data_IF_659783776854
#
_entry.id   IF_659783776854
#
_cell.length_a   1.000
_cell.length_b   1.000
_cell.length_c   1.000
_cell.angle_alpha   90.00
_cell.angle_beta   90.00
_cell.angle_gamma   90.00
#
_symmetry.space_group_name_H-M   'P 1'
#
loop_
_entity.id
_entity.type
_entity.pdbx_description
1 polymer ?
#
# COMPACT_ATOMS: atom_id res chain seq x y z
N UNK A 1 -30.21 -10.00 24.30
CA UNK A 1 -29.73 -8.77 25.46
C UNK A 1 -29.12 -9.89 26.55
N UNK A 2 -29.36 -10.67 26.90
CA UNK A 2 -28.39 -11.87 28.25
C UNK A 2 -26.88 -12.16 27.72
N UNK A 3 -26.63 -11.85 26.37
CA UNK A 3 -25.66 -12.75 25.72
C UNK A 3 -24.45 -11.86 25.87
N UNK A 4 -23.91 -10.72 26.16
CA UNK A 4 -23.12 -10.03 26.11
C UNK A 4 -22.43 -10.24 27.87
N UNK A 5 -23.03 -10.22 28.56
CA UNK A 5 -23.02 -10.50 30.19
C UNK A 5 -21.74 -11.84 30.38
N UNK A 6 -22.93 -13.17 29.74
CA UNK A 6 -21.92 -14.01 29.95
C UNK A 6 -20.39 -14.06 28.86
N UNK A 7 -20.37 -13.69 28.04
CA UNK A 7 -19.44 -13.73 27.23
C UNK A 7 -18.29 -12.65 27.93
N UNK A 8 -18.65 -11.90 28.88
CA UNK A 8 -17.82 -11.17 29.38
C UNK A 8 -17.34 -12.19 30.43
N UNK A 9 -18.04 -12.70 31.23
CA UNK A 9 -17.69 -13.80 32.47
C UNK A 9 -17.22 -14.42 32.31
N UNK A 10 -16.93 -15.61 30.88
CA UNK A 10 -15.77 -16.03 30.52
C UNK A 10 -14.94 -16.27 29.53
N UNK A 11 -14.50 -14.54 29.96
CA UNK A 11 -12.96 -14.48 29.41
C UNK A 11 -12.29 -15.59 30.15
N UNK A 12 -11.65 -16.03 28.82
CA UNK A 12 -10.51 -17.08 29.33
C UNK A 12 -9.00 -15.89 28.96
N UNK A 13 -7.95 -16.40 29.39
CA UNK A 13 -6.72 -15.68 29.10
C UNK A 13 -6.39 -16.09 27.56
N UNK A 14 -6.69 -16.95 26.94
CA UNK A 14 -6.40 -17.62 25.55
C UNK A 14 -7.32 -16.46 24.89
N UNK A 15 -8.80 -16.42 25.21
CA UNK A 15 -9.35 -15.31 24.39
C UNK A 15 -8.86 -13.61 24.50
N UNK A 16 -7.41 -12.99 25.42
CA UNK A 16 -7.47 -12.06 25.31
C UNK A 16 -6.13 -11.99 24.68
N UNK A 17 -5.78 -13.05 24.25
CA UNK A 17 -4.13 -13.09 23.50
C UNK A 17 -4.85 -13.79 21.88
N UNK A 18 -6.15 -14.16 21.96
CA UNK A 18 -6.64 -14.27 20.48
C UNK A 18 -7.27 -13.20 20.06
N UNK A 19 -8.07 -11.97 20.69
CA UNK A 19 -8.02 -10.68 20.54
C UNK A 19 -6.81 -9.60 19.63
N UNK A 20 -5.78 -9.99 21.23
CA UNK A 20 -4.41 -8.98 20.73
C UNK A 20 -3.77 -9.45 19.55
N UNK A 21 -3.23 -10.71 19.06
CA UNK A 21 -3.19 -11.38 17.66
C UNK A 21 -4.12 -10.64 17.07
N UNK A 22 -5.02 -11.24 17.01
CA UNK A 22 -6.22 -10.49 15.75
C UNK A 22 -6.18 -9.47 15.30
N UNK A 23 -6.25 -8.37 16.53
CA UNK A 23 -6.16 -6.71 16.64
C UNK A 23 -4.77 -6.28 15.89
N UNK A 24 -3.86 -7.25 16.42
CA UNK A 24 -1.95 -7.08 15.79
C UNK A 24 -2.38 -6.97 13.93
N UNK A 25 -2.70 -8.14 13.61
CA UNK A 25 -2.62 -8.45 12.66
C UNK A 25 -4.09 -7.30 11.37
N UNK A 26 -4.84 -6.97 11.91
CA UNK A 26 -5.92 -5.77 11.59
C UNK A 26 -5.42 -4.91 11.36
N UNK A 27 -4.49 -4.65 12.97
CA UNK A 27 -3.77 -3.28 12.71
C UNK A 27 -2.88 -2.98 11.53
N UNK A 28 -2.10 -4.22 11.25
CA UNK A 28 -0.81 -4.05 10.34
C UNK A 28 -1.51 -4.12 8.72
N UNK A 29 -2.27 -4.95 8.69
CA UNK A 29 -3.39 -5.24 7.59
C UNK A 29 -3.75 -3.42 7.11
N UNK A 30 -4.54 -2.87 8.21
CA UNK A 30 -4.90 -1.38 7.40
C UNK A 30 -3.64 -0.21 7.48
N UNK A 31 -2.74 -0.49 8.28
CA UNK A 31 -1.44 0.27 7.87
C UNK A 31 -0.96 -0.24 6.28
N UNK A 32 -0.93 -1.30 6.21
CA UNK A 32 -0.34 -1.70 4.74
C UNK A 32 -1.08 -0.84 3.59
N UNK A 33 -2.52 -1.27 3.94
CA UNK A 33 -3.36 -0.22 2.87
C UNK A 33 -3.25 0.64 2.97
N UNK A 34 -2.97 1.40 4.03
CA UNK A 34 -3.36 3.50 3.90
C UNK A 34 -2.72 3.93 3.09
N UNK A 35 -2.73 4.32 2.33
CA UNK A 35 -1.73 5.23 0.84
C UNK A 35 -1.92 4.43 -0.05
N UNK A 36 -2.33 3.35 -0.20
CA UNK A 36 -2.45 2.73 -1.86
C UNK A 36 -4.01 2.54 -1.89
N UNK A 37 -4.23 2.44 -3.48
CA UNK A 37 -5.65 2.39 -3.97
C UNK A 37 -6.41 1.75 -3.35
N UNK A 38 -5.86 0.93 -2.85
CA UNK A 38 -6.61 -0.23 -1.40
C UNK A 38 -7.31 0.55 -0.34
N UNK A 39 -6.80 1.37 -0.04
CA UNK A 39 -7.27 2.90 1.17
C UNK A 39 -8.57 3.08 0.18
N UNK A 40 -8.37 3.10 -0.85
CA UNK A 40 -9.88 4.68 -1.79
C UNK A 40 -10.75 3.12 -1.54
N UNK A 41 -10.33 2.21 -2.26
CA UNK A 41 -11.80 0.74 -2.08
C UNK A 41 -12.41 0.22 -1.25
N UNK A 42 -11.54 0.49 0.28
CA UNK A 42 -12.27 -0.03 1.15
C UNK A 42 -12.78 0.93 2.17
N UNK A 43 -12.98 2.24 1.73
CA UNK A 43 -13.61 3.04 1.85
C UNK A 43 -14.78 3.39 1.08
N UNK A 44 -14.64 3.36 -0.51
CA UNK A 44 -15.78 2.86 -0.74
C UNK A 44 -16.86 1.70 -0.66
N UNK A 45 -16.06 0.62 -0.26
CA UNK A 45 -16.92 -0.50 0.07
C UNK A 45 -17.70 -0.49 1.68
N UNK A 46 -16.97 0.53 2.60
CA UNK A 46 -17.52 0.59 3.73
C UNK A 46 -18.73 1.91 3.60
N UNK A 47 -18.55 2.84 2.66
CA UNK A 47 -19.80 3.78 2.01
C UNK A 47 -20.69 2.86 1.51
N UNK A 48 -21.17 1.76 0.86
CA UNK A 48 -21.39 0.99 0.36
C UNK A 48 -22.06 0.62 1.23
N UNK A 49 -21.77 0.14 2.30
CA UNK A 49 -22.41 -0.77 3.02
C UNK A 49 -22.79 0.11 4.65
N UNK A 50 -22.46 1.27 4.48
CA UNK A 50 -23.35 2.37 4.92
C UNK A 50 -24.49 2.73 4.38
N UNK A 51 -24.55 3.03 2.94
CA UNK A 51 -25.79 3.22 2.58
C UNK A 51 -26.51 2.18 2.90
N UNK A 52 -26.16 0.88 2.50
CA UNK A 52 -26.91 -0.40 2.08
C UNK A 52 -27.57 -0.47 3.89
N UNK A 53 -26.98 -0.02 4.80
CA UNK A 53 -27.81 -0.41 6.31
C UNK A 53 -28.84 0.91 6.57
N UNK A 54 -28.74 2.38 5.82
CA UNK A 54 -29.31 3.11 6.16
C UNK A 54 -30.48 2.53 5.15
N UNK A 55 -30.22 2.04 3.94
CA UNK A 55 -31.50 1.45 3.13
C UNK A 55 -32.92 0.66 3.93
N UNK A 56 -32.30 -0.43 4.96
CA UNK A 56 -32.55 -1.42 5.20
C UNK A 56 -33.18 -0.63 6.69
N UNK A 57 -32.86 0.07 7.44
CA UNK A 57 -33.58 1.03 8.78
C UNK A 57 -34.23 2.07 8.09
N UNK A 58 -34.52 2.47 7.13
CA UNK A 58 -35.34 3.06 6.10
C UNK A 58 -36.70 2.41 5.58
N UNK A 59 -36.48 0.97 5.32
CA UNK A 59 -37.45 0.09 4.63
C UNK A 59 -37.35 0.48 3.24
N UNK A 60 -36.56 0.97 2.85
CA UNK A 60 -36.66 1.44 1.11
C UNK A 60 -36.67 0.23 0.81
N UNK A 61 -37.46 -0.54 0.01
CA UNK A 61 -37.75 -1.98 -0.76
C UNK A 61 -36.65 -1.85 -2.42
N UNK A 62 -36.85 -0.77 -2.69
CA UNK A 62 -36.49 -0.99 -3.97
C UNK A 62 -34.60 -0.68 -3.76
N UNK A 63 -34.57 0.17 -3.07
CA UNK A 63 -32.78 0.20 -2.98
C UNK A 63 -32.03 -1.21 -2.47
N UNK A 64 -32.92 -1.49 -1.01
CA UNK A 64 -32.23 -2.95 -0.41
C UNK A 64 -32.49 -3.71 -1.63
N UNK A 65 -33.56 -3.98 -2.33
CA UNK A 65 -33.63 -5.09 -3.27
C UNK A 65 -32.35 -4.90 -4.52
N UNK A 66 -31.93 -3.96 -4.79
CA UNK A 66 -30.78 -3.53 -5.61
C UNK A 66 -29.20 -4.10 -4.95
N UNK A 67 -29.54 -3.71 -3.66
CA UNK A 67 -28.04 -4.43 -2.77
C UNK A 67 -27.83 -6.05 -2.77
N UNK A 68 -29.01 -6.10 -2.76
CA UNK A 68 -29.53 -7.60 -2.03
C UNK A 68 -28.64 -8.52 -3.49
N UNK A 69 -29.36 -8.18 -4.64
CA UNK A 69 -28.77 -8.24 -5.87
C UNK A 69 -27.36 -8.12 -5.92
N UNK A 70 -26.35 -7.11 -5.83
CA UNK A 70 -25.85 -6.80 -5.66
C UNK A 70 -24.89 -8.24 -5.03
N UNK A 71 -25.34 -8.35 -3.76
CA UNK A 71 -24.41 -9.18 -2.96
C UNK A 71 -24.37 -10.29 -3.61
N UNK A 72 -24.95 -10.79 -3.93
CA UNK A 72 -24.86 -12.08 -5.26
C UNK A 72 -23.70 -12.79 -6.15
N UNK A 73 -23.33 -11.05 -6.52
CA UNK A 73 -22.19 -11.14 -7.20
C UNK A 73 -20.93 -9.69 -6.33
N UNK A 74 -21.51 -9.82 -5.79
CA UNK A 74 -20.43 -8.58 -4.68
C UNK A 74 -19.45 -9.20 -4.50
N UNK A 75 -18.84 -10.70 -3.55
CA UNK A 75 -17.89 -11.02 -3.34
C UNK A 75 -16.81 -11.45 -4.55
N UNK A 76 -17.37 -11.84 -5.79
CA UNK A 76 -16.97 -11.55 -6.83
C UNK A 76 -15.89 -10.47 -7.79
N UNK A 77 -17.13 -9.03 -7.53
CA UNK A 77 -16.69 -8.08 -7.66
C UNK A 77 -15.72 -7.30 -6.94
N UNK A 78 -15.57 -7.83 -5.72
CA UNK A 78 -14.35 -7.27 -4.48
C UNK A 78 -13.41 -8.00 -5.04
N UNK A 79 -13.44 -9.26 -5.45
CA UNK A 79 -12.09 -10.24 -5.64
C UNK A 79 -11.34 -9.68 -7.08
N UNK A 80 -12.43 -9.03 -7.73
CA UNK A 80 -11.81 -8.75 -8.63
C UNK A 80 -11.36 -7.40 -8.67
N UNK A 81 -11.84 -6.13 -7.92
CA UNK A 81 -11.16 -5.12 -7.74
C UNK A 81 -10.04 -5.06 -6.99
N UNK A 82 -10.03 -6.24 -6.19
CA UNK A 82 -8.71 -6.01 -4.98
C UNK A 82 -8.04 -7.16 -5.83
N UNK A 83 -8.03 -7.36 -6.97
CA UNK A 83 -6.91 -8.62 -7.80
C UNK A 83 -5.74 -7.66 -7.73
N UNK A 84 -5.85 -6.55 -8.37
CA UNK A 84 -4.32 -6.09 -8.74
C UNK A 84 -3.51 -5.47 -6.70
N UNK A 85 -4.24 -5.55 -5.85
CA UNK A 85 -3.70 -5.36 -4.61
C UNK A 85 -3.68 -6.74 -4.37
N UNK A 86 -4.04 -7.42 -4.10
CA UNK A 86 -3.75 -9.12 -3.88
C UNK A 86 -2.30 -9.45 -4.64
N UNK A 87 -2.40 -9.21 -5.80
CA UNK A 87 -1.06 -9.48 -6.71
C UNK A 87 -0.19 -9.24 -6.45
N UNK A 88 0.13 -7.86 -5.91
CA UNK A 88 0.98 -6.81 -5.20
C UNK A 88 1.41 -7.15 -4.24
N UNK A 89 0.91 -7.83 -3.23
CA UNK A 89 0.81 -7.86 -1.78
C UNK A 89 1.53 -9.71 -1.85
N UNK A 90 1.53 -10.59 -2.82
CA UNK A 90 1.66 -11.57 -2.63
C UNK A 90 2.88 -11.51 -3.94
N UNK A 91 3.05 -10.59 -4.54
CA UNK A 91 4.51 -10.01 -5.42
C UNK A 91 5.82 -9.93 -4.22
N UNK A 92 5.19 -9.31 -3.45
CA UNK A 92 6.07 -8.70 -2.37
C UNK A 92 6.65 -9.41 -1.44
N UNK A 93 5.96 -10.54 -0.71
CA UNK A 93 6.01 -11.59 -0.39
C UNK A 93 6.90 -12.70 -0.92
N UNK A 94 6.90 -12.65 -2.50
CA UNK A 94 8.07 -13.75 -2.77
C UNK A 94 9.10 -13.18 -3.58
N UNK A 95 9.58 -12.13 -3.01
CA UNK A 95 10.69 -11.03 -4.21
C UNK A 95 11.69 -11.12 -2.56
N UNK A 96 11.50 -11.98 -1.64
CA UNK A 96 12.15 -11.78 -0.61
C UNK A 96 13.59 -10.84 0.34
N UNK A 97 13.41 -9.68 -0.34
CA UNK A 97 13.41 -8.42 -0.06
C UNK A 97 13.82 -8.11 1.35
N UNK A 98 13.86 -9.17 2.86
CA UNK A 98 14.43 -8.84 3.78
C UNK A 98 15.61 -8.81 4.03
N UNK A 99 16.58 -9.50 3.55
CA UNK A 99 17.96 -9.72 3.74
C UNK A 99 18.85 -9.15 2.32
N UNK A 100 18.79 -7.30 2.83
CA UNK A 100 20.45 -6.73 2.36
C UNK A 100 20.82 -6.05 3.46
N UNK A 101 22.05 -6.45 3.49
CA UNK A 101 23.02 -6.26 4.05
C UNK A 101 23.40 -4.71 4.69
N UNK A 102 22.83 -3.18 4.46
CA UNK A 102 23.01 -2.20 3.67
C UNK A 102 23.00 -1.10 4.75
N UNK A 103 23.48 -1.23 6.14
CA UNK A 103 23.52 0.18 6.61
C UNK A 103 24.89 0.77 6.24
N UNK A 104 26.03 0.21 6.11
CA UNK A 104 27.16 0.27 5.17
C UNK A 104 26.88 0.66 3.31
N UNK A 105 25.87 0.80 3.08
CA UNK A 105 25.99 0.89 1.50
C UNK A 105 25.16 2.08 1.36
N UNK A 106 24.23 1.75 2.12
CA UNK A 106 23.53 3.53 2.17
C UNK A 106 24.11 4.63 2.48
N UNK A 107 25.10 4.61 3.43
CA UNK A 107 26.05 5.77 3.40
C UNK A 107 26.52 6.53 2.32
N UNK A 108 27.12 5.35 1.64
CA UNK A 108 28.02 5.44 0.55
C UNK A 108 26.91 5.90 -0.59
N UNK A 109 25.73 5.63 -1.20
CA UNK A 109 25.09 6.01 -2.06
C UNK A 109 24.38 7.48 -1.30
N UNK A 110 23.99 7.68 -0.55
CA UNK A 110 23.69 8.82 0.06
C UNK A 110 25.39 10.17 -0.09
N UNK A 111 26.20 9.87 -0.28
CA UNK A 111 27.37 10.65 -0.37
C UNK A 111 27.35 10.68 -1.78
N UNK A 112 27.29 9.81 -2.61
CA UNK A 112 27.20 9.65 -4.45
C UNK A 112 26.28 10.76 -4.99
N UNK A 113 25.19 10.97 -4.01
CA UNK A 113 23.76 11.46 -4.59
C UNK A 113 24.01 12.74 -3.86
N UNK A 114 24.69 13.53 -3.11
CA UNK A 114 24.99 14.57 -2.35
C UNK A 114 26.13 15.05 -3.86
N UNK A 115 27.03 14.31 -3.65
CA UNK A 115 28.06 15.07 -4.87
C UNK A 115 27.57 15.26 -6.21
N UNK A 116 26.61 14.30 -6.78
CA UNK A 116 25.67 14.67 -8.05
C UNK A 116 24.96 15.74 -7.56
N UNK A 117 24.13 15.54 -7.00
CA UNK A 117 23.38 17.47 -6.38
C UNK A 117 23.62 18.70 -6.64
N UNK A 118 25.12 18.43 -5.47
CA UNK A 118 26.23 19.78 -5.94
C UNK A 118 26.50 19.86 -7.10
N UNK A 119 26.93 19.10 -7.81
CA UNK A 119 27.25 19.04 -9.28
C UNK A 119 26.71 19.63 -10.01
N UNK A 120 25.14 19.50 -10.29
CA UNK A 120 23.96 19.45 -10.98
C UNK A 120 23.70 21.00 -10.41
N UNK A 121 23.50 21.08 -9.32
CA UNK A 121 23.00 22.82 -8.65
C UNK A 121 24.09 23.56 -9.12
N UNK A 122 25.46 23.52 -9.23
CA UNK A 122 26.34 24.60 -9.50
C UNK A 122 25.86 24.73 -11.26
N UNK A 123 26.04 24.29 -11.91
CA UNK A 123 25.53 23.86 -13.51
C UNK A 123 24.01 24.75 -13.80
N UNK A 124 23.25 24.67 -12.61
CA UNK A 124 21.88 24.78 -13.00
C UNK A 124 21.35 23.91 -13.84
N UNK A 125 21.44 22.99 -13.69
CA UNK A 125 20.71 21.04 -14.57
C UNK A 125 19.65 21.35 -13.04
N UNK A 126 18.16 20.88 -13.67
CA UNK A 126 17.32 20.46 -12.99
C UNK A 126 17.15 18.97 -12.90
N UNK A 127 17.06 18.38 -11.48
CA UNK A 127 17.17 16.79 -11.43
C UNK A 127 16.37 16.65 -10.37
N UNK A 128 15.01 15.46 -10.57
CA UNK A 128 14.53 14.64 -9.41
C UNK A 128 14.86 13.77 -9.56
N UNK A 129 15.13 13.18 -7.74
CA UNK A 129 15.34 12.01 -7.15
C UNK A 129 14.80 11.56 -6.41
N UNK A 130 14.12 10.53 -6.42
CA UNK A 130 13.28 9.70 -5.30
C UNK A 130 13.96 8.80 -5.14
N UNK A 131 13.73 8.44 -3.25
CA UNK A 131 14.05 7.55 -2.72
C UNK A 131 12.84 6.85 -2.48
N UNK A 132 13.01 5.37 -2.85
CA UNK A 132 11.70 4.23 -2.32
C UNK A 132 12.57 4.30 -1.04
N UNK A 133 10.93 3.65 0.13
CA UNK A 133 11.22 3.53 1.90
C UNK A 133 10.48 2.85 1.80
N UNK A 134 9.16 2.45 2.53
CA UNK A 134 8.45 1.74 3.19
C UNK A 134 7.11 1.31 2.08
N UNK A 135 7.08 2.84 1.58
CA UNK A 135 6.12 2.55 0.00
C UNK A 135 6.76 2.42 -1.05
N UNK A 136 6.10 1.46 -1.70
CA UNK A 136 6.94 1.19 -2.95
C UNK A 136 6.30 1.88 -4.20
N UNK A 137 7.10 2.07 -4.97
CA UNK A 137 6.98 3.09 -6.26
C UNK A 137 6.83 2.23 -7.26
N UNK A 138 6.65 1.25 -7.83
CA UNK A 138 6.55 0.43 -8.49
C UNK A 138 5.44 0.93 -10.03
N UNK A 139 4.18 1.12 -8.92
CA UNK A 139 3.11 1.92 -9.72
C UNK A 139 3.15 3.46 -10.28
N UNK A 140 4.47 3.65 -9.79
CA UNK A 140 4.71 5.35 -10.60
C UNK A 140 6.13 5.17 -11.22
N UNK A 141 6.81 4.41 -11.48
CA UNK A 141 7.56 4.08 -12.15
C UNK A 141 7.20 3.12 -13.62
N UNK A 142 5.84 2.69 -13.95
CA UNK A 142 5.14 2.15 -14.72
C UNK A 142 5.22 2.83 -16.24
N UNK A 143 6.32 2.45 -16.89
CA UNK A 143 6.23 3.32 -18.15
C UNK A 143 7.63 3.81 -18.27
N UNK A 144 8.67 3.99 -16.92
CA UNK A 144 10.03 4.16 -16.99
C UNK A 144 10.96 3.73 -17.45
N UNK A 145 12.33 3.83 -18.01
CA UNK A 145 13.42 2.96 -18.24
C UNK A 145 13.83 2.44 -17.14
N UNK A 146 13.80 1.01 -17.12
CA UNK A 146 14.67 0.26 -15.92
C UNK A 146 16.41 0.03 -16.65
N UNK A 147 17.37 1.05 -15.50
CA UNK A 147 18.87 0.94 -16.06
C UNK A 147 19.17 0.17 -14.91
N UNK A 148 18.85 -0.39 -13.74
CA UNK A 148 19.51 -1.66 -12.88
C UNK A 148 20.91 -1.48 -12.44
N UNK A 149 21.84 -0.33 -12.08
CA UNK A 149 22.85 0.08 -11.87
C UNK A 149 22.96 0.34 -10.32
N UNK A 150 23.87 0.11 -10.33
CA UNK A 150 24.77 0.61 -8.92
C UNK A 150 24.55 2.15 -8.78
N UNK A 151 24.57 2.91 -7.85
CA UNK A 151 24.27 4.07 -7.84
C UNK A 151 25.87 5.07 -7.27
N UNK A 152 26.52 4.93 -8.58
CA UNK A 152 27.57 6.58 -8.41
C UNK A 152 27.59 8.04 -9.00
N UNK A 153 28.58 8.87 -9.12
CA UNK A 153 28.43 10.22 -9.47
C UNK A 153 27.89 10.21 -10.78
N UNK A 154 28.50 9.55 -11.80
CA UNK A 154 28.73 9.59 -13.17
C UNK A 154 27.39 9.39 -13.42
N UNK A 155 27.03 8.28 -13.24
CA UNK A 155 25.63 7.88 -13.70
C UNK A 155 24.53 8.87 -13.40
N UNK A 156 24.07 9.45 -12.35
CA UNK A 156 23.48 10.66 -11.87
C UNK A 156 23.60 11.52 -12.71
N UNK A 157 24.70 11.97 -12.69
CA UNK A 157 25.41 13.76 -13.73
C UNK A 157 24.91 12.68 -15.35
N UNK A 158 25.04 11.82 -15.60
CA UNK A 158 24.57 10.96 -16.97
C UNK A 158 23.13 11.32 -17.50
N UNK A 159 22.35 10.63 -16.50
CA UNK A 159 20.73 10.88 -16.66
C UNK A 159 19.81 12.22 -16.66
N UNK A 160 20.75 12.73 -15.77
CA UNK A 160 20.23 14.76 -15.54
C UNK A 160 21.27 15.45 -16.79
N UNK A 161 21.80 15.22 -17.36
CA UNK A 161 22.53 16.28 -18.73
C UNK A 161 21.76 16.52 -20.00
N UNK A 162 21.68 18.07 -20.27
CA UNK A 162 20.74 18.36 -21.02
C UNK A 162 21.21 17.53 -22.69
N UNK A 163 20.62 17.16 -23.86
CA UNK A 163 20.88 16.29 -24.99
C UNK A 163 21.29 14.94 -24.96
N UNK A 164 20.94 14.26 -23.24
CA UNK A 164 20.62 12.60 -24.02
C UNK A 164 19.54 12.58 -24.09
N UNK A 165 19.44 11.19 -25.21
CA UNK A 165 18.07 10.69 -24.98
C UNK A 165 17.55 9.75 -23.98
N UNK A 166 17.79 10.07 -22.63
CA UNK A 166 17.12 9.71 -21.15
C UNK A 166 16.63 10.94 -20.53
#
# INVERSE_FOLDING_TARGET
>A
MFDIFEIIKNITWVDIVDILLVATIIYYLLKFLIGTRGWQILLGLFSLLVIWIFAKVFNLTTLSWIFDNIWAIGIFLVVVIFQPELRRALAKIGEGGIFTSGFLSKKKVIDEVIRAATFLAERKIGALIVFERNIDLENYVEGCVKINADVNLELIISIFIPQTPL
#
